data_IF_557824824407
#
_entry.id   IF_557824824407
#
_cell.length_a   1.000
_cell.length_b   1.000
_cell.length_c   1.000
_cell.angle_alpha   90.00
_cell.angle_beta   90.00
_cell.angle_gamma   90.00
#
_symmetry.space_group_name_H-M   'P 1'
#
loop_
_entity.id
_entity.type
_entity.pdbx_description
1 polymer ?
#
# COMPACT_ATOMS: atom_id res chain seq x y z
N UNK A 1 -44.67 -30.51 -23.50
CA UNK A 1 -44.13 -29.43 -23.24
C UNK A 1 -42.82 -29.64 -23.28
N UNK A 2 -41.92 -28.56 -24.33
CA UNK A 2 -40.44 -28.84 -24.29
C UNK A 2 -39.73 -28.18 -23.03
N UNK A 3 -38.80 -29.03 -22.50
CA UNK A 3 -38.17 -28.62 -21.53
C UNK A 3 -37.13 -27.56 -21.31
N UNK A 4 -36.50 -26.80 -20.06
CA UNK A 4 -35.17 -26.45 -19.87
C UNK A 4 -33.88 -26.89 -19.03
N UNK A 5 -33.09 -27.74 -19.18
CA UNK A 5 -32.05 -28.20 -18.33
C UNK A 5 -31.10 -26.73 -18.36
N UNK A 6 -31.14 -26.80 -16.79
CA UNK A 6 -30.09 -25.70 -16.81
C UNK A 6 -28.76 -26.52 -16.15
N UNK A 7 -28.06 -26.08 -17.14
CA UNK A 7 -26.23 -26.68 -17.57
C UNK A 7 -25.71 -25.55 -16.75
N UNK A 8 -24.93 -25.19 -15.78
CA UNK A 8 -23.72 -24.32 -14.93
C UNK A 8 -22.38 -24.86 -15.55
N UNK A 9 -22.02 -24.84 -16.83
CA UNK A 9 -20.34 -25.06 -16.83
C UNK A 9 -19.44 -23.95 -15.95
N UNK A 10 -18.60 -24.81 -14.67
CA UNK A 10 -18.06 -24.48 -14.25
C UNK A 10 -16.17 -24.79 -15.06
N UNK A 11 -15.95 -23.41 -15.81
CA UNK A 11 -14.78 -23.96 -16.12
C UNK A 11 -13.26 -23.59 -15.29
N UNK A 12 -12.95 -24.66 -14.44
CA UNK A 12 -12.00 -24.27 -14.02
C UNK A 12 -10.44 -23.95 -14.89
N UNK A 13 -10.19 -23.26 -15.37
CA UNK A 13 -8.89 -22.88 -15.13
C UNK A 13 -7.76 -22.95 -14.13
N UNK A 14 -7.33 -24.26 -14.10
CA UNK A 14 -5.77 -24.44 -13.20
C UNK A 14 -4.90 -23.87 -13.74
N UNK A 15 -4.10 -22.58 -13.34
CA UNK A 15 -3.02 -22.08 -13.74
C UNK A 15 -2.33 -22.63 -12.69
N UNK A 16 -0.96 -23.51 -13.83
CA UNK A 16 -0.20 -24.38 -12.85
C UNK A 16 0.91 -22.86 -12.37
N UNK A 17 0.46 -22.51 -11.04
CA UNK A 17 1.75 -21.38 -10.57
C UNK A 17 3.29 -22.21 -10.15
N UNK A 18 3.73 -22.36 -10.74
CA UNK A 18 4.90 -22.32 -10.60
C UNK A 18 5.67 -22.35 -9.33
N UNK A 19 6.11 -22.99 -8.17
CA UNK A 19 6.46 -23.06 -7.13
C UNK A 19 7.91 -21.75 -7.09
N UNK A 20 7.28 -21.08 -7.03
CA UNK A 20 8.26 -19.88 -6.58
C UNK A 20 8.80 -19.65 -4.99
N UNK A 21 10.65 -20.62 -5.09
CA UNK A 21 11.17 -20.07 -4.00
C UNK A 21 10.63 -18.80 -3.28
N UNK A 22 10.15 -19.21 -1.92
CA UNK A 22 9.79 -18.22 -0.97
C UNK A 22 10.74 -16.60 -1.15
N UNK A 23 10.08 -15.52 -1.65
CA UNK A 23 10.64 -14.54 -2.17
C UNK A 23 11.16 -13.92 -0.84
N UNK A 24 12.11 -13.27 -0.29
CA UNK A 24 12.46 -12.82 0.91
C UNK A 24 11.51 -11.98 1.59
N UNK A 25 11.20 -12.53 2.72
CA UNK A 25 9.84 -12.02 2.95
C UNK A 25 9.21 -10.70 3.73
N UNK A 26 8.64 -10.47 2.18
CA UNK A 26 8.20 -9.18 2.09
C UNK A 26 6.36 -9.54 2.06
N UNK A 27 5.58 -9.26 2.39
CA UNK A 27 3.70 -8.91 2.31
C UNK A 27 3.41 -8.28 1.91
N UNK A 28 2.10 -7.60 1.23
CA UNK A 28 1.60 -6.30 0.86
C UNK A 28 0.55 -5.80 1.86
N UNK A 29 1.05 -4.61 2.19
CA UNK A 29 -0.37 -3.91 3.43
C UNK A 29 -1.80 -4.30 2.63
N UNK A 30 -2.63 -3.88 3.70
CA UNK A 30 -3.91 -3.65 2.88
C UNK A 30 -4.05 -2.40 2.32
N UNK A 31 -3.09 -1.49 2.05
CA UNK A 31 -3.28 -0.50 1.32
C UNK A 31 -2.39 -0.96 -0.33
N UNK A 32 -1.93 -2.24 -0.11
CA UNK A 32 -1.53 -3.06 -1.67
C UNK A 32 -0.19 -2.27 -1.48
N UNK A 33 0.57 -1.78 -0.70
CA UNK A 33 2.49 -1.58 -0.38
C UNK A 33 2.98 -2.52 -0.52
N UNK A 34 4.59 -2.87 0.32
CA UNK A 34 5.09 -3.68 0.76
C UNK A 34 5.18 -3.41 1.96
N UNK A 35 4.57 -4.00 2.83
CA UNK A 35 4.36 -3.52 4.55
C UNK A 35 4.07 -4.74 5.10
N UNK A 36 3.52 -4.78 6.37
CA UNK A 36 2.29 -5.42 7.44
C UNK A 36 0.98 -4.91 7.15
N UNK A 37 -0.11 -4.89 7.77
CA UNK A 37 -1.47 -4.71 7.79
C UNK A 37 -1.36 -3.17 7.22
N UNK A 38 -0.81 -2.32 8.30
CA UNK A 38 -1.03 -1.21 7.81
C UNK A 38 0.38 -0.16 8.28
N UNK A 39 0.96 -1.25 8.58
CA UNK A 39 2.62 -0.78 8.74
C UNK A 39 3.55 -1.05 7.59
N UNK A 40 4.41 -0.12 7.08
CA UNK A 40 5.05 -0.04 6.19
C UNK A 40 6.16 -0.46 6.66
N UNK A 41 7.11 -1.30 5.66
CA UNK A 41 8.15 -1.71 5.78
C UNK A 41 9.66 -0.95 4.70
N UNK A 42 10.27 -1.69 4.93
CA UNK A 42 11.80 -0.76 4.30
C UNK A 42 12.03 -1.88 3.12
N UNK A 43 11.30 -3.54 2.85
CA UNK A 43 11.26 -4.30 1.82
C UNK A 43 10.75 -4.05 0.79
N UNK A 44 11.30 -4.36 -0.13
CA UNK A 44 11.24 -3.95 -1.93
C UNK A 44 10.61 -5.17 -2.84
N UNK A 45 9.68 -5.24 -3.22
CA UNK A 45 9.40 -6.28 -4.38
C UNK A 45 10.50 -6.83 -5.59
N UNK A 46 10.19 -7.59 -6.41
CA UNK A 46 10.91 -7.87 -6.86
C UNK A 46 10.98 -6.85 -8.17
N UNK A 47 12.17 -6.58 -9.00
CA UNK A 47 12.08 -5.77 -10.04
C UNK A 47 11.12 -6.21 -11.15
N UNK A 48 10.65 -4.75 -11.35
CA UNK A 48 9.44 -5.36 -12.28
C UNK A 48 8.29 -5.96 -12.04
N UNK A 49 7.96 -6.05 -11.17
CA UNK A 49 7.05 -6.97 -10.08
C UNK A 49 5.56 -6.21 -10.26
N UNK A 50 4.56 -6.51 -10.60
CA UNK A 50 3.15 -6.12 -11.15
C UNK A 50 2.67 -6.68 -10.13
N UNK A 51 1.90 -6.55 -9.04
CA UNK A 51 0.84 -6.76 -8.22
C UNK A 51 -0.32 -6.15 -7.44
N UNK A 52 -1.12 -6.81 -7.70
CA UNK A 52 -2.40 -6.40 -7.79
C UNK A 52 -3.45 -7.21 -6.39
N UNK A 53 -3.33 -6.09 -5.29
CA UNK A 53 -4.49 -6.31 -4.21
C UNK A 53 -5.40 -6.08 -4.20
N UNK A 54 -6.76 -6.85 -3.67
CA UNK A 54 -8.29 -6.18 -2.90
C UNK A 54 -8.38 -6.55 -1.38
N UNK A 55 -8.21 -5.74 -0.72
CA UNK A 55 -8.70 -5.12 0.52
C UNK A 55 -10.10 -4.60 0.40
N UNK A 56 -11.04 -5.08 1.79
CA UNK A 56 -11.90 -4.91 2.42
C UNK A 56 -12.22 -4.90 4.03
N UNK A 57 -12.25 -3.70 4.35
CA UNK A 57 -12.20 -3.50 5.59
C UNK A 57 -13.36 -2.82 6.61
N UNK A 58 -13.94 -3.16 6.98
CA UNK A 58 -15.07 -1.73 7.71
C UNK A 58 -15.92 -1.52 6.67
N UNK A 59 -16.29 -1.87 6.04
CA UNK A 59 -16.89 -1.04 5.13
C UNK A 59 -16.46 -0.56 3.63
N UNK A 60 -14.98 -0.49 3.51
CA UNK A 60 -14.46 0.09 2.70
C UNK A 60 -13.60 -1.15 1.62
N UNK A 61 -14.11 -1.00 0.47
CA UNK A 61 -13.15 -1.81 -0.12
C UNK A 61 -12.02 -1.22 -0.98
N UNK A 62 -11.06 -1.38 -0.91
CA UNK A 62 -10.08 -0.92 -1.71
C UNK A 62 -9.18 -2.26 -2.67
N UNK A 63 -8.67 -1.58 -4.12
CA UNK A 63 -8.03 -2.14 -5.15
C UNK A 63 -7.18 -1.34 -5.33
N UNK A 64 -5.80 -2.00 -5.10
CA UNK A 64 -4.58 -1.46 -5.19
C UNK A 64 -3.33 -2.67 -6.37
N UNK A 65 -3.47 -1.36 -7.62
CA UNK A 65 -2.67 -2.23 -8.39
C UNK A 65 -0.81 -1.47 -7.70
N UNK A 66 0.27 -2.36 -7.69
CA UNK A 66 1.17 -1.91 -7.80
C UNK A 66 2.27 -2.53 -8.13
N UNK A 67 3.08 -1.49 -8.90
CA UNK A 67 4.79 -1.67 -10.12
C UNK A 67 5.65 -1.44 -8.86
N UNK A 68 6.52 -2.35 -9.39
CA UNK A 68 8.37 -2.12 -8.61
C UNK A 68 9.32 -1.75 -10.38
N UNK A 69 9.13 -0.42 -10.29
CA UNK A 69 9.65 0.17 -11.07
C UNK A 69 11.14 -0.25 -11.58
N UNK A 70 12.03 -0.45 -10.31
CA UNK A 70 13.51 -0.44 -10.11
C UNK A 70 13.10 -1.32 -9.17
N UNK A 71 14.22 -1.93 -8.13
CA UNK A 71 14.80 -2.67 -7.04
C UNK A 71 14.51 -1.68 -5.97
N UNK A 72 14.29 -0.32 -5.91
CA UNK A 72 14.57 0.76 -4.91
C UNK A 72 13.20 1.57 -5.46
N UNK A 73 12.59 1.72 -5.84
CA UNK A 73 11.03 2.59 -6.55
C UNK A 73 9.97 1.66 -6.96
N UNK A 74 8.64 2.12 -6.35
CA UNK A 74 7.80 1.25 -6.49
C UNK A 74 6.81 2.89 -6.73
N UNK A 75 5.78 2.15 -7.30
CA UNK A 75 4.86 3.18 -7.61
C UNK A 75 3.30 2.17 -7.27
N UNK A 76 2.59 2.86 -6.72
CA UNK A 76 1.21 2.20 -6.26
C UNK A 76 0.13 3.01 -6.60
N UNK A 77 -0.95 2.58 -7.50
CA UNK A 77 -2.19 3.42 -7.75
C UNK A 77 -3.33 2.54 -7.17
N UNK A 78 -4.24 3.17 -6.22
CA UNK A 78 -5.28 2.09 -5.09
C UNK A 78 -6.70 3.04 -5.29
N UNK A 79 -7.64 2.17 -5.82
CA UNK A 79 -9.31 2.50 -6.13
C UNK A 79 -9.33 2.32 -4.83
N UNK A 80 -10.15 2.91 -3.76
CA UNK A 80 -11.07 2.75 -2.78
C UNK A 80 -12.46 3.12 -3.19
N UNK A 81 -13.60 2.20 -2.51
CA UNK A 81 -15.05 2.26 -2.58
C UNK A 81 -15.34 2.39 -1.31
N UNK A 82 -16.03 4.02 -0.53
CA UNK A 82 -16.47 3.43 0.79
C UNK A 82 -17.63 3.60 0.35
N UNK A 83 -18.19 2.76 0.89
CA UNK A 83 -19.85 2.39 0.92
C UNK A 83 -20.22 3.07 2.20
N UNK A 84 -21.38 4.07 2.34
CA UNK A 84 -22.08 4.61 3.45
C UNK A 84 -20.93 6.02 3.78
N UNK A 85 -20.28 6.25 3.43
CA UNK A 85 -19.68 8.01 3.94
C UNK A 85 -20.61 9.42 3.68
N UNK A 86 -21.48 9.14 3.17
CA UNK A 86 -22.46 10.73 2.79
C UNK A 86 -24.09 10.13 3.93
N UNK A 87 -24.62 11.31 4.73
CA UNK A 87 -25.46 11.13 5.19
C UNK A 87 -26.61 10.84 4.48
N UNK A 88 -26.41 10.77 2.84
CA UNK A 88 -27.27 10.25 2.04
C UNK A 88 -27.22 9.30 0.99
N UNK A 89 -26.43 8.29 1.64
CA UNK A 89 -26.16 6.81 1.24
C UNK A 89 -25.11 6.63 0.08
N UNK A 90 -24.44 7.77 -0.52
CA UNK A 90 -23.96 7.90 -2.05
C UNK A 90 -22.19 7.22 -1.87
N UNK A 91 -22.20 6.50 -2.87
CA UNK A 91 -20.87 5.65 -2.80
C UNK A 91 -19.70 6.72 -3.08
N UNK A 92 -18.92 6.67 -2.48
CA UNK A 92 -17.94 7.49 -3.00
C UNK A 92 -16.58 6.78 -3.15
N UNK A 93 -15.96 7.38 -4.66
CA UNK A 93 -14.66 7.11 -5.46
C UNK A 93 -13.78 7.75 -5.20
N UNK A 94 -12.67 7.22 -4.23
CA UNK A 94 -11.51 7.85 -4.12
C UNK A 94 -10.53 7.02 -5.31
N UNK A 95 -9.07 8.06 -5.72
CA UNK A 95 -8.55 7.36 -6.66
C UNK A 95 -7.13 7.84 -6.20
N UNK A 96 -6.06 7.47 -5.43
CA UNK A 96 -4.54 7.75 -4.58
C UNK A 96 -3.52 6.87 -5.02
N UNK A 97 -2.45 7.58 -5.46
CA UNK A 97 -1.05 7.36 -6.14
C UNK A 97 -0.23 7.03 -5.31
N UNK A 98 0.79 6.94 -5.20
CA UNK A 98 1.47 6.08 -3.71
C UNK A 98 2.77 6.11 -4.84
N UNK A 99 4.06 7.08 -3.81
CA UNK A 99 4.82 6.81 -4.33
C UNK A 99 5.92 6.18 -3.16
N UNK A 100 6.80 5.29 -3.32
CA UNK A 100 7.90 4.71 -2.21
C UNK A 100 9.37 4.49 -3.33
N UNK A 101 10.24 4.60 -2.12
CA UNK A 101 11.84 5.08 -2.83
C UNK A 101 12.49 4.07 -1.22
N UNK A 102 13.38 3.40 -1.72
CA UNK A 102 14.26 2.63 -1.11
C UNK A 102 15.81 3.43 -1.19
N UNK A 103 15.89 4.03 0.14
CA UNK A 103 17.03 4.90 0.08
C UNK A 103 18.40 4.49 0.51
N UNK A 104 18.47 2.95 1.62
CA UNK A 104 19.36 2.14 1.54
C UNK A 104 18.95 1.13 1.83
N UNK A 105 19.74 0.23 1.00
CA UNK A 105 19.52 -1.60 1.56
C UNK A 105 20.23 -1.98 2.12
N UNK A 106 19.26 -3.21 2.71
CA UNK A 106 19.84 -3.66 4.43
C UNK A 106 21.32 -4.66 4.13
N UNK A 107 22.10 -3.88 5.13
CA UNK A 107 23.34 -4.80 5.08
C UNK A 107 23.36 -4.93 6.63
N UNK A 108 25.25 -5.18 6.64
CA UNK A 108 25.11 -6.55 7.66
C UNK A 108 24.58 -5.90 9.57
N UNK A 109 25.30 -4.41 9.66
CA UNK A 109 24.88 -3.80 10.54
C UNK A 109 23.88 -2.73 10.44
N UNK A 110 23.61 -2.41 8.83
CA UNK A 110 22.30 -1.43 8.95
C UNK A 110 21.24 -1.91 8.57
N UNK A 111 19.65 -1.24 8.64
CA UNK A 111 18.47 -1.56 8.21
C UNK A 111 18.51 -1.03 7.08
N UNK A 112 17.87 -1.45 6.06
CA UNK A 112 17.36 -1.05 4.82
C UNK A 112 16.10 0.33 5.32
N UNK A 113 16.52 1.40 4.69
CA UNK A 113 15.93 2.59 4.85
C UNK A 113 15.01 2.84 3.48
N UNK A 114 13.42 3.44 3.72
CA UNK A 114 12.99 3.84 3.00
C UNK A 114 11.70 4.58 3.02
N UNK A 115 11.32 5.75 2.03
CA UNK A 115 10.31 6.85 2.31
C UNK A 115 9.24 6.69 1.48
N UNK A 116 8.43 6.80 1.92
CA UNK A 116 7.11 6.45 1.00
C UNK A 116 6.15 7.90 1.31
N UNK A 117 5.67 8.31 -0.16
CA UNK A 117 4.31 9.10 -0.11
C UNK A 117 2.79 8.58 -0.17
N UNK A 118 2.01 8.56 0.88
CA UNK A 118 1.22 8.00 0.29
C UNK A 118 -0.17 8.91 -0.25
N UNK A 119 -0.72 8.77 -1.29
CA UNK A 119 -1.86 9.74 -2.01
C UNK A 119 -1.66 11.26 -1.84
N UNK A 120 -0.18 11.10 -2.78
CA UNK A 120 0.35 12.44 -3.09
C UNK A 120 -0.37 12.95 -4.33
N UNK A 121 -1.49 12.26 -5.17
CA UNK A 121 -1.94 12.77 -6.75
C UNK A 121 -3.53 12.29 -5.95
N UNK A 122 -4.04 12.12 -5.14
CA UNK A 122 -5.79 12.14 -4.66
C UNK A 122 -6.61 13.10 -4.44
N UNK A 123 -7.71 12.54 -3.28
CA UNK A 123 -7.85 13.75 -3.12
C UNK A 123 -7.21 14.11 -1.43
N UNK A 124 -6.32 13.39 -0.58
CA UNK A 124 -5.61 13.91 0.23
C UNK A 124 -6.46 12.94 1.58
N UNK A 125 -7.10 12.38 1.26
CA UNK A 125 -8.27 11.96 2.69
C UNK A 125 -6.77 10.90 3.16
N UNK A 126 -6.06 10.23 2.62
CA UNK A 126 -5.55 9.16 3.35
C UNK A 126 -3.83 9.94 2.76
N UNK A 127 -3.46 11.03 3.05
CA UNK A 127 -2.37 11.68 2.72
C UNK A 127 -1.54 11.08 3.73
N UNK A 128 -0.34 10.39 3.65
CA UNK A 128 0.74 10.32 4.69
C UNK A 128 2.13 9.92 3.89
N UNK A 129 3.11 10.49 5.15
CA UNK A 129 3.96 10.57 4.13
C UNK A 129 5.10 9.86 5.52
N UNK A 130 5.62 8.89 5.23
CA UNK A 130 6.82 8.01 5.92
C UNK A 130 8.45 7.78 6.01
N UNK A 131 8.96 7.87 7.06
CA UNK A 131 10.27 6.88 6.76
C UNK A 131 10.47 5.78 7.60
N UNK A 132 11.16 4.62 6.87
CA UNK A 132 10.83 3.37 7.88
C UNK A 132 12.03 2.99 7.51
N UNK A 133 12.40 1.93 8.80
CA UNK A 133 13.62 1.15 8.80
C UNK A 133 13.46 -0.09 9.36
N UNK A 134 13.69 -0.80 8.28
CA UNK A 134 13.15 -2.89 8.69
C UNK A 134 14.79 -3.64 8.44
N UNK A 135 15.06 -4.01 9.09
CA UNK A 135 16.34 -4.98 9.82
C UNK A 135 15.35 -6.95 9.85
N UNK A 136 16.36 -7.62 9.23
CA UNK A 136 15.78 -8.97 9.29
C UNK A 136 17.11 -9.69 10.09
N UNK A 137 16.56 -10.36 11.00
CA UNK A 137 17.60 -10.88 12.03
C UNK A 137 17.30 -12.41 12.14
N UNK A 138 18.18 -13.26 11.15
CA UNK A 138 18.66 -14.37 10.65
C UNK A 138 16.98 -14.83 9.20
N UNK A 139 16.44 -15.38 9.11
CA UNK A 139 15.90 -16.01 7.83
C UNK A 139 14.10 -15.51 8.49
N UNK A 140 13.94 -15.48 9.44
CA UNK A 140 12.94 -15.59 10.46
C UNK A 140 11.87 -14.22 10.63
N UNK A 141 12.57 -13.72 11.13
CA UNK A 141 12.54 -12.23 11.91
C UNK A 141 12.86 -11.20 11.36
N UNK A 142 11.87 -10.40 11.25
CA UNK A 142 12.42 -8.80 10.10
C UNK A 142 11.50 -7.74 11.65
N UNK A 143 12.22 -6.65 11.58
CA UNK A 143 12.06 -5.58 12.90
C UNK A 143 11.92 -4.24 11.74
N UNK A 144 10.45 -3.78 12.09
CA UNK A 144 10.49 -2.82 11.31
C UNK A 144 9.90 -1.85 12.29
N UNK A 145 10.84 -0.47 12.05
CA UNK A 145 10.30 0.97 13.25
C UNK A 145 10.17 1.99 11.87
N UNK A 146 9.60 2.92 12.39
CA UNK A 146 9.32 4.25 11.59
C UNK A 146 8.22 5.03 11.71
N UNK A 147 9.24 6.63 11.21
CA UNK A 147 8.71 7.65 11.57
C UNK A 147 7.04 8.31 10.14
N UNK A 148 5.78 8.71 10.99
CA UNK A 148 5.34 9.03 9.52
C UNK A 148 4.25 10.15 10.28
N UNK A 149 3.88 11.12 9.08
CA UNK A 149 2.94 12.18 9.23
C UNK A 149 1.97 11.77 8.87
N UNK A 150 0.90 12.76 9.07
CA UNK A 150 -0.51 12.31 8.53
C UNK A 150 -1.27 11.35 9.04
N UNK A 151 -1.77 10.29 8.03
CA UNK A 151 -3.05 9.36 8.70
C UNK A 151 -1.70 8.52 9.50
N UNK A 152 -0.54 8.43 9.25
CA UNK A 152 0.20 7.66 9.93
C UNK A 152 0.72 8.22 10.92
N UNK A 153 0.09 9.04 11.52
CA UNK A 153 0.97 10.71 12.73
C UNK A 153 0.09 11.29 13.08
N UNK A 154 -1.12 11.43 13.54
CA UNK A 154 -1.82 12.13 13.58
C UNK A 154 -2.15 12.74 15.21
N UNK A 155 -1.10 11.88 16.09
CA UNK A 155 -1.22 12.37 17.81
C UNK A 155 0.23 13.24 18.00
N UNK A 156 0.48 14.33 18.47
CA UNK A 156 1.24 14.81 18.97
C UNK A 156 2.75 14.59 17.99
N UNK A 157 2.06 15.03 16.21
CA UNK A 157 3.41 14.67 15.51
C UNK A 157 3.90 16.60 15.61
N UNK A 158 5.07 16.54 14.95
CA UNK A 158 6.14 17.43 14.47
C UNK A 158 6.04 17.72 13.23
N UNK A 159 6.63 19.08 13.30
CA UNK A 159 6.08 19.25 11.70
C UNK A 159 6.60 18.54 11.05
N UNK A 160 6.13 18.23 9.67
CA UNK A 160 6.64 17.45 8.23
C UNK A 160 7.96 18.01 7.65
N UNK A 161 8.89 17.70 7.75
CA UNK A 161 10.10 18.18 6.75
C UNK A 161 9.85 18.17 5.78
N UNK A 162 8.98 17.79 4.71
CA UNK A 162 8.91 17.65 3.95
C UNK A 162 7.62 18.72 3.09
N UNK A 163 7.22 19.56 4.03
CA UNK A 163 6.51 20.51 3.91
C UNK A 163 7.55 21.63 3.66
N UNK A 164 8.75 21.78 3.71
CA UNK A 164 9.53 22.31 3.35
C UNK A 164 9.75 22.58 1.39
N UNK A 165 9.33 21.91 1.44
CA UNK A 165 9.36 21.30 -0.26
C UNK A 165 7.97 21.73 -1.32
N UNK A 166 7.21 21.37 -0.07
CA UNK A 166 5.55 21.77 -1.09
C UNK A 166 4.58 22.26 0.45
N UNK A 167 4.17 23.60 0.11
CA UNK A 167 3.40 23.92 1.46
C UNK A 167 1.78 23.17 1.43
N UNK A 168 1.53 22.35 0.54
CA UNK A 168 0.57 21.42 0.81
C UNK A 168 0.72 20.05 1.78
N UNK A 169 1.65 19.85 1.83
CA UNK A 169 2.21 19.22 3.27
C UNK A 169 2.05 19.45 4.87
N UNK A 170 1.74 20.77 4.73
CA UNK A 170 1.75 21.47 6.27
C UNK A 170 0.21 21.70 6.16
N UNK A 171 -0.56 21.77 4.95
CA UNK A 171 -2.29 22.28 4.62
C UNK A 171 -3.09 20.75 4.83
N UNK A 172 -3.40 20.19 5.64
CA UNK A 172 -4.54 18.68 4.80
C UNK A 172 -5.92 19.75 4.67
N UNK A 173 -6.59 19.57 3.54
CA UNK A 173 -7.96 19.69 3.45
C UNK A 173 -8.93 19.42 5.25
N UNK A 174 -9.11 20.35 5.79
CA UNK A 174 -10.05 20.29 6.71
C UNK A 174 -11.54 20.03 6.10
N UNK A 175 -12.10 18.68 6.27
CA UNK A 175 -13.77 18.61 6.70
C UNK A 175 -14.64 20.43 6.81
N UNK A 176 -14.61 20.85 5.92
CA UNK A 176 -15.84 21.84 6.36
C UNK A 176 -17.09 21.36 6.11
#
# INVERSE_FOLDING_TARGET
MLGKASAVFIACFSWVIPAYAQSPGYSYSLYGTPGLIDMPTAQSAEDGELAQTFSTFDGQARTTLTFQLTPRLSASFRYSTLDNFSVTGERTWDRSFDFRYRLIDEGRYRPAIAIGLQDFMGTGLFSAEYIVATKSIGDRLSVTGGIGWGRLGSYNGFSNPLGRLNSGFYTRPGFS
#
